data_IF_916773933401
#
_entry.id   IF_916773933401
#
_cell.length_a   1.000
_cell.length_b   1.000
_cell.length_c   1.000
_cell.angle_alpha   90.00
_cell.angle_beta   90.00
_cell.angle_gamma   90.00
#
_symmetry.space_group_name_H-M   'P 1'
#
loop_
_entity.id
_entity.type
_entity.pdbx_description
1 polymer ?
#
# COMPACT_ATOMS: atom_id res chain seq x y z
N UNK A 1 -19.34 -43.01 -7.13
CA UNK A 1 -18.02 -43.35 -5.78
C UNK A 1 -17.32 -42.37 -6.81
N UNK A 2 -16.98 -41.31 -6.00
CA UNK A 2 -15.86 -40.54 -6.49
C UNK A 2 -14.72 -40.74 -5.89
N UNK A 3 -13.54 -41.29 -6.62
CA UNK A 3 -12.20 -41.53 -6.52
C UNK A 3 -11.57 -40.11 -5.95
N UNK A 4 -11.50 -40.01 -4.76
CA UNK A 4 -10.61 -38.54 -4.15
C UNK A 4 -9.51 -38.57 -4.70
N UNK A 5 -9.01 -38.27 -5.25
CA UNK A 5 -7.36 -38.16 -5.44
C UNK A 5 -6.68 -37.44 -5.05
N UNK A 6 -5.50 -38.10 -4.22
CA UNK A 6 -4.62 -37.59 -3.01
C UNK A 6 -3.76 -36.91 -3.88
N UNK A 7 -3.54 -35.66 -3.58
CA UNK A 7 -2.73 -34.44 -4.35
C UNK A 7 -1.43 -34.55 -3.52
N UNK A 8 -0.32 -35.05 -3.95
CA UNK A 8 0.70 -35.59 -3.52
C UNK A 8 1.79 -34.13 -3.17
N UNK A 9 1.44 -33.29 -2.32
CA UNK A 9 2.42 -31.70 -2.33
C UNK A 9 3.40 -31.72 -1.55
N UNK A 10 4.43 -31.20 -2.05
CA UNK A 10 5.87 -30.91 -1.18
C UNK A 10 5.23 -29.36 -0.22
N UNK A 11 6.03 -29.54 0.58
CA UNK A 11 5.93 -28.13 1.14
C UNK A 11 7.03 -27.09 0.25
N UNK A 12 6.28 -25.94 -0.17
CA UNK A 12 6.93 -24.83 -0.68
C UNK A 12 8.18 -24.24 0.20
N UNK A 13 9.29 -23.85 -0.30
CA UNK A 13 10.53 -23.31 0.52
C UNK A 13 10.16 -22.06 0.43
N UNK A 14 10.25 -21.72 1.87
CA UNK A 14 9.67 -20.47 2.29
C UNK A 14 10.63 -19.13 2.51
N UNK A 15 11.27 -19.07 0.82
CA UNK A 15 11.76 -18.14 0.57
C UNK A 15 11.46 -17.09 -0.16
N UNK A 16 10.98 -15.89 -0.49
CA UNK A 16 10.21 -15.01 -0.85
C UNK A 16 10.42 -15.30 -2.35
N UNK A 17 9.03 -15.99 -2.99
CA UNK A 17 9.44 -16.30 -4.42
C UNK A 17 9.54 -14.74 -5.43
N UNK A 18 10.21 -14.92 -6.57
CA UNK A 18 10.67 -14.03 -7.47
C UNK A 18 9.58 -13.01 -7.92
N UNK A 19 7.89 -14.00 -8.29
CA UNK A 19 6.77 -13.34 -8.50
C UNK A 19 6.54 -12.03 -7.12
N UNK A 20 6.56 -12.56 -6.27
CA UNK A 20 6.29 -11.76 -4.74
C UNK A 20 7.36 -10.87 -4.58
N UNK A 21 8.26 -11.00 -5.04
CA UNK A 21 9.41 -9.60 -4.93
C UNK A 21 8.83 -8.70 -6.33
N UNK A 22 8.51 -9.44 -7.26
CA UNK A 22 8.30 -8.70 -8.23
C UNK A 22 7.02 -7.70 -8.52
N UNK A 23 5.84 -8.08 -7.41
CA UNK A 23 4.92 -7.73 -7.00
C UNK A 23 4.68 -6.45 -5.85
N UNK A 24 5.18 -7.17 -5.13
CA UNK A 24 6.03 -5.75 -3.79
C UNK A 24 6.58 -4.49 -4.59
N UNK A 25 7.40 -4.64 -5.98
CA UNK A 25 8.11 -3.40 -6.04
C UNK A 25 7.53 -2.98 -7.03
N UNK A 26 6.71 -3.76 -7.70
CA UNK A 26 5.52 -2.76 -8.56
C UNK A 26 4.47 -2.09 -7.59
N UNK A 27 4.42 -2.68 -6.53
CA UNK A 27 2.94 -2.24 -5.90
C UNK A 27 3.68 -0.84 -5.17
N UNK A 28 4.99 -0.91 -4.51
CA UNK A 28 5.62 0.57 -3.87
C UNK A 28 5.93 1.62 -4.90
N UNK A 29 6.58 0.94 -6.00
CA UNK A 29 6.62 2.11 -7.66
C UNK A 29 5.27 2.74 -7.50
N UNK A 30 4.28 2.07 -7.98
CA UNK A 30 2.86 2.68 -8.02
C UNK A 30 2.24 3.70 -6.82
N UNK A 31 2.91 2.84 -5.71
CA UNK A 31 2.45 3.63 -4.35
C UNK A 31 3.33 4.97 -4.10
N UNK A 32 4.25 4.93 -4.41
CA UNK A 32 5.47 5.85 -4.36
C UNK A 32 5.09 7.51 -5.54
N UNK A 33 4.39 6.81 -6.78
CA UNK A 33 4.76 7.96 -7.99
C UNK A 33 2.88 8.83 -7.28
N UNK A 34 3.51 10.30 -7.78
CA UNK A 34 2.03 10.97 -8.09
C UNK A 34 1.44 10.56 -9.70
N UNK A 35 0.52 9.81 -9.50
CA UNK A 35 0.15 9.49 -10.43
C UNK A 35 -1.19 10.28 -11.28
N UNK A 36 -1.63 11.75 -10.38
CA UNK A 36 -2.42 12.62 -10.55
C UNK A 36 -1.20 13.68 -10.97
N UNK A 37 -0.16 14.10 -11.40
CA UNK A 37 0.59 14.99 -11.69
C UNK A 37 0.43 15.16 -12.73
N UNK A 38 0.25 13.74 -13.98
CA UNK A 38 -0.13 14.15 -15.50
C UNK A 38 -1.43 14.25 -16.05
N UNK A 39 -1.88 14.90 -16.79
CA UNK A 39 -2.98 14.70 -17.63
C UNK A 39 -3.80 13.60 -17.91
N UNK A 40 -2.15 13.06 -18.49
CA UNK A 40 -2.77 11.21 -19.45
C UNK A 40 -2.56 10.05 -17.93
N UNK A 41 -3.39 9.13 -18.31
CA UNK A 41 -3.36 7.81 -17.21
C UNK A 41 -1.80 7.24 -17.46
N UNK A 42 -1.37 6.72 -16.72
CA UNK A 42 0.19 6.01 -16.67
C UNK A 42 -0.15 4.60 -17.24
N UNK A 43 0.05 4.46 -18.15
CA UNK A 43 0.22 3.60 -19.07
C UNK A 43 1.93 2.10 -18.60
N UNK A 44 1.86 1.53 -18.09
CA UNK A 44 2.73 0.35 -17.91
C UNK A 44 3.06 -0.64 -18.92
N UNK A 45 4.28 -0.40 -19.09
CA UNK A 45 4.62 -1.36 -20.22
C UNK A 45 5.58 -2.75 -19.73
N UNK A 46 4.50 -3.81 -20.20
CA UNK A 46 5.46 -4.67 -19.72
C UNK A 46 6.93 -5.25 -20.08
N UNK A 47 7.09 -4.95 -21.54
CA UNK A 47 8.88 -4.78 -21.87
C UNK A 47 9.78 -4.42 -20.67
N UNK A 48 9.28 -2.89 -20.40
CA UNK A 48 10.25 -1.95 -20.11
C UNK A 48 10.09 -2.32 -18.29
N UNK A 49 9.28 -3.02 -18.00
CA UNK A 49 9.09 -3.17 -16.96
C UNK A 49 10.08 -4.93 -16.28
N UNK A 50 10.10 -5.22 -17.47
CA UNK A 50 10.90 -6.53 -17.42
C UNK A 50 12.64 -6.13 -18.05
N UNK A 51 12.75 -5.32 -18.50
CA UNK A 51 14.33 -4.78 -18.74
C UNK A 51 14.56 -4.03 -17.20
N UNK A 52 13.69 -3.05 -16.66
CA UNK A 52 14.04 -2.53 -15.08
C UNK A 52 14.10 -3.48 -14.16
N UNK A 53 13.24 -4.62 -13.98
CA UNK A 53 13.22 -4.85 -12.75
C UNK A 53 14.12 -6.36 -12.98
N UNK A 54 14.60 -6.69 -14.21
CA UNK A 54 15.71 -7.39 -14.67
C UNK A 54 15.24 -8.84 -14.45
N UNK A 55 13.61 -9.05 -14.75
CA UNK A 55 13.20 -10.26 -14.90
C UNK A 55 12.65 -10.75 -16.05
N UNK A 56 11.95 -11.88 -16.20
CA UNK A 56 11.10 -12.47 -17.43
C UNK A 56 9.89 -12.04 -17.36
N UNK A 57 9.04 -12.09 -18.50
CA UNK A 57 7.95 -11.79 -18.69
C UNK A 57 6.46 -12.38 -17.38
N UNK A 58 6.87 -13.32 -17.09
CA UNK A 58 6.22 -14.36 -16.60
C UNK A 58 5.24 -14.00 -15.05
N UNK A 59 6.48 -13.43 -13.94
CA UNK A 59 6.66 -13.02 -12.45
C UNK A 59 6.33 -11.69 -13.09
N UNK A 60 6.65 -10.66 -14.25
CA UNK A 60 5.73 -9.07 -14.36
C UNK A 60 4.27 -9.54 -14.45
N UNK A 61 3.75 -10.18 -15.03
CA UNK A 61 2.54 -10.75 -15.75
C UNK A 61 1.53 -11.47 -14.33
N UNK A 62 2.16 -12.24 -13.74
CA UNK A 62 1.90 -12.32 -13.03
C UNK A 62 1.43 -11.54 -11.15
N UNK A 63 2.57 -10.88 -10.93
CA UNK A 63 2.41 -9.19 -10.22
C UNK A 63 1.57 -8.41 -10.90
N UNK A 64 1.17 -7.97 -12.43
CA UNK A 64 0.10 -7.18 -13.23
C UNK A 64 -1.14 -7.93 -12.60
N UNK A 65 -1.45 -9.15 -12.72
CA UNK A 65 -2.92 -9.73 -12.54
C UNK A 65 -2.98 -9.65 -11.15
N UNK A 66 -2.23 -9.98 -10.18
CA UNK A 66 -2.35 -9.69 -8.80
C UNK A 66 -2.94 -7.93 -8.60
N UNK A 67 -1.94 -7.24 -8.98
CA UNK A 67 -2.31 -5.45 -8.25
C UNK A 67 -3.81 -5.40 -9.28
N UNK A 68 -4.10 -6.01 -10.39
CA UNK A 68 -5.69 -5.72 -10.74
C UNK A 68 -6.76 -6.41 -10.44
N UNK A 69 -6.31 -7.59 -9.86
CA UNK A 69 -7.59 -7.89 -8.56
C UNK A 69 -7.57 -7.03 -7.76
N UNK A 70 -5.91 -6.61 -6.74
CA UNK A 70 -5.89 -5.31 -5.65
C UNK A 70 -6.83 -4.19 -6.74
N UNK A 71 -6.93 -3.89 -7.98
CA UNK A 71 -7.94 -2.56 -7.88
C UNK A 71 -6.57 -1.82 -8.02
N UNK A 72 -5.07 -1.60 -8.05
CA UNK A 72 -4.21 -0.92 -8.40
C UNK A 72 -3.65 -0.78 -10.06
N UNK A 73 -4.47 -1.59 -10.83
CA UNK A 73 -4.06 -1.26 -12.51
C UNK A 73 -5.47 -1.91 -12.70
N UNK A 74 -5.58 -1.70 -14.63
CA UNK A 74 -6.19 -2.46 -15.13
C UNK A 74 -6.42 -2.33 -16.37
N UNK A 75 -6.50 -3.77 -17.17
CA UNK A 75 -5.58 -4.32 -18.47
C UNK A 75 -6.68 -3.57 -19.70
N UNK A 76 -6.75 -2.92 -20.30
CA UNK A 76 -7.32 -3.13 -21.42
C UNK A 76 -7.19 -3.32 -22.41
N UNK A 77 -7.73 -4.42 -23.07
CA UNK A 77 -7.67 -5.13 -24.09
C UNK A 77 -7.31 -4.58 -25.76
N UNK A 78 -6.21 -4.88 -25.94
CA UNK A 78 -5.16 -4.31 -27.20
C UNK A 78 -4.92 -3.23 -27.02
N UNK A 79 -4.93 -1.79 -25.73
CA UNK A 79 -3.98 -1.32 -25.43
C UNK A 79 -2.70 -1.06 -24.53
N UNK A 80 -3.46 -2.00 -23.29
CA UNK A 80 -1.99 -2.38 -22.08
C UNK A 80 -2.68 -2.65 -21.27
N UNK A 81 -2.25 -2.19 -19.85
CA UNK A 81 -2.31 -2.07 -18.68
C UNK A 81 -1.89 -0.59 -18.14
N UNK A 82 -2.99 -0.10 -17.41
CA UNK A 82 -2.96 1.27 -16.75
C UNK A 82 -3.41 1.10 -15.25
N UNK A 83 -2.52 2.02 -14.48
CA UNK A 83 -2.91 2.61 -13.43
C UNK A 83 -4.19 3.16 -12.98
N UNK A 84 -4.61 2.95 -12.14
CA UNK A 84 -6.22 2.95 -11.75
C UNK A 84 -6.35 4.52 -10.92
N UNK A 85 -6.79 5.50 -11.92
CA UNK A 85 -6.67 6.74 -10.56
C UNK A 85 -8.27 6.80 -10.32
N UNK A 86 -8.65 7.19 -8.66
CA UNK A 86 -9.71 7.24 -8.15
C UNK A 86 -9.76 8.76 -8.76
N UNK A 87 -11.44 9.07 -8.56
CA UNK A 87 -11.74 10.14 -8.36
C UNK A 87 -11.98 11.01 -6.93
N UNK A 88 -12.21 11.94 -7.45
CA UNK A 88 -12.43 12.84 -5.53
C UNK A 88 -13.37 12.22 -4.96
N UNK A 89 -15.21 11.69 -5.53
CA UNK A 89 -15.59 11.37 -4.78
C UNK A 89 -15.16 9.81 -3.95
N UNK A 90 -14.78 8.98 -5.22
CA UNK A 90 -14.19 7.62 -4.47
C UNK A 90 -13.68 7.77 -3.66
N UNK A 91 -12.69 8.85 -3.27
CA UNK A 91 -11.16 9.30 -2.63
C UNK A 91 -12.36 9.43 -1.42
N UNK A 92 -13.32 10.44 -1.17
CA UNK A 92 -14.07 10.99 -0.34
C UNK A 92 -15.10 9.74 0.73
N UNK A 93 -15.38 8.92 -0.18
CA UNK A 93 -16.06 8.03 0.23
C UNK A 93 -15.22 6.91 1.21
N UNK A 94 -14.21 6.68 0.47
CA UNK A 94 -13.26 6.03 0.92
C UNK A 94 -12.42 6.04 2.26
N UNK A 95 -12.44 7.69 2.16
CA UNK A 95 -11.63 8.30 3.93
C UNK A 95 -13.13 8.44 4.70
N UNK A 96 -14.48 8.30 4.35
CA UNK A 96 -15.51 8.38 5.03
C UNK A 96 -15.79 7.10 6.04
N UNK A 97 -15.46 6.07 5.19
CA UNK A 97 -15.67 4.50 5.52
C UNK A 97 -14.71 3.98 6.72
N UNK A 98 -13.36 4.38 6.27
CA UNK A 98 -11.79 4.12 7.10
C UNK A 98 -12.31 5.10 8.36
N UNK A 99 -12.54 6.59 8.51
CA UNK A 99 -12.70 7.49 9.56
C UNK A 99 -14.10 6.66 10.31
N UNK A 100 -14.67 5.77 9.86
CA UNK A 100 -15.60 5.28 10.81
C UNK A 100 -15.05 3.99 11.48
N UNK A 101 -14.63 3.24 10.79
CA UNK A 101 -13.87 2.39 11.14
C UNK A 101 -12.58 2.52 12.45
N UNK A 102 -12.20 3.08 12.13
CA UNK A 102 -11.09 4.13 13.09
C UNK A 102 -11.67 4.61 14.41
N UNK A 103 -12.64 5.14 13.79
CA UNK A 103 -13.60 6.04 15.27
C UNK A 103 -13.69 4.49 15.99
N UNK A 104 -14.28 3.35 15.71
CA UNK A 104 -14.78 2.27 16.19
C UNK A 104 -13.56 1.58 16.80
N UNK A 105 -12.43 1.09 15.93
CA UNK A 105 -11.47 0.98 17.11
C UNK A 105 -10.77 1.55 17.91
N UNK A 106 -10.41 3.17 17.66
CA UNK A 106 -10.17 3.92 19.13
C UNK A 106 -11.38 3.72 20.07
N UNK A 107 -12.43 3.46 19.62
CA UNK A 107 -12.70 3.54 20.54
C UNK A 107 -13.10 2.38 21.94
N UNK A 108 -12.38 1.04 20.71
CA UNK A 108 -12.75 -0.36 21.46
C UNK A 108 -11.18 -0.41 21.95
N UNK A 109 -10.05 0.33 21.57
CA UNK A 109 -8.91 0.52 22.12
C UNK A 109 -9.05 1.03 23.85
N UNK A 110 -9.73 2.36 23.68
CA UNK A 110 -9.98 2.81 25.02
C UNK A 110 -10.79 2.15 26.31
N UNK A 111 -11.70 1.12 25.64
CA UNK A 111 -12.72 0.78 26.51
C UNK A 111 -11.51 -0.87 26.80
N UNK A 112 -10.74 -1.53 26.63
CA UNK A 112 -10.06 -2.69 26.60
C UNK A 112 -8.76 -3.14 26.45
N UNK A 113 -8.18 -1.57 25.74
CA UNK A 113 -6.44 -1.99 26.32
C UNK A 113 -6.35 -1.68 27.13
N UNK A 114 -4.86 -2.02 27.84
CA UNK A 114 -4.17 -1.23 28.62
C UNK A 114 -3.90 0.10 28.74
N UNK A 115 -2.72 0.30 30.32
CA UNK A 115 -2.35 1.53 29.72
C UNK A 115 -0.85 1.69 28.82
N UNK A 116 -0.13 0.69 29.05
CA UNK A 116 1.04 0.77 28.31
C UNK A 116 0.96 0.42 26.97
N UNK A 117 -0.28 0.04 26.26
CA UNK A 117 -1.07 0.19 25.33
C UNK A 117 -0.99 1.30 24.48
N UNK A 118 -1.92 1.80 25.44
CA UNK A 118 -2.04 3.05 24.92
C UNK A 118 -0.99 4.76 25.07
N UNK A 119 0.10 4.17 26.20
CA UNK A 119 0.40 5.28 26.06
C UNK A 119 1.71 4.84 25.08
N UNK A 120 2.27 3.62 24.23
CA UNK A 120 2.64 3.45 23.28
C UNK A 120 1.91 3.81 21.74
N UNK A 121 0.86 4.50 21.69
CA UNK A 121 0.21 5.14 20.25
C UNK A 121 0.95 6.60 20.80
N UNK A 122 0.81 6.56 22.09
CA UNK A 122 1.05 8.29 22.20
C UNK A 122 2.24 8.67 22.11
N UNK A 123 3.36 7.74 22.01
CA UNK A 123 4.78 7.84 22.23
C UNK A 123 5.33 8.07 20.24
N UNK A 124 3.75 7.22 19.38
CA UNK A 124 4.09 7.43 17.85
C UNK A 124 4.15 8.64 17.60
N UNK A 125 3.33 10.22 18.50
CA UNK A 125 3.25 11.48 18.24
C UNK A 125 4.07 12.34 18.91
N UNK A 126 4.73 11.67 19.85
CA UNK A 126 5.63 12.86 20.75
C UNK A 126 6.54 13.17 20.23
N UNK A 127 6.92 13.24 19.03
CA UNK A 127 8.15 13.77 18.29
C UNK A 127 7.70 15.22 17.73
N UNK A 128 6.46 15.36 17.19
CA UNK A 128 5.61 16.21 16.72
C UNK A 128 4.60 17.12 17.99
N UNK A 129 5.02 16.70 19.50
CA UNK A 129 3.97 17.47 20.33
C UNK A 129 5.27 18.95 20.96
N UNK A 130 6.39 18.26 20.73
CA UNK A 130 7.56 19.34 20.96
C UNK A 130 7.71 20.77 19.91
N UNK A 131 6.92 21.59 19.97
CA UNK A 131 6.50 22.76 19.08
C UNK A 131 7.81 23.68 19.12
N UNK A 132 9.03 23.17 18.22
CA UNK A 132 10.02 23.92 17.55
C UNK A 132 9.57 24.38 16.48
N UNK A 133 10.01 25.76 16.46
CA UNK A 133 9.42 26.82 15.75
C UNK A 133 10.83 26.86 14.62
N UNK A 134 11.50 25.93 14.39
CA UNK A 134 12.61 25.89 13.08
C UNK A 134 12.09 26.60 12.09
N UNK A 135 12.08 27.63 11.35
CA UNK A 135 11.48 28.41 10.26
C UNK A 135 12.96 27.93 9.38
N UNK A 136 12.57 27.20 8.68
CA UNK A 136 13.14 26.80 7.47
C UNK A 136 12.81 25.82 6.57
N UNK A 137 12.65 26.45 5.31
CA UNK A 137 11.92 26.42 3.97
C UNK A 137 12.18 24.97 3.20
N UNK A 138 13.60 24.15 4.02
CA UNK A 138 13.92 23.35 3.60
C UNK A 138 13.46 22.21 4.64
N UNK A 139 12.93 22.03 5.20
CA UNK A 139 12.28 21.85 7.47
C UNK A 139 11.27 21.37 7.09
N UNK A 140 10.38 22.20 6.22
CA UNK A 140 8.60 21.66 6.27
C UNK A 140 8.37 20.39 5.04
N UNK A 141 9.09 20.26 4.27
CA UNK A 141 8.72 18.71 3.62
C UNK A 141 9.06 17.79 3.96
N UNK A 142 10.30 17.51 4.41
CA UNK A 142 10.99 16.74 5.52
C UNK A 142 10.19 16.37 7.01
N UNK A 143 9.42 17.11 7.52
CA UNK A 143 8.56 17.32 8.33
C UNK A 143 7.18 16.66 8.31
N UNK A 144 6.48 17.01 7.06
CA UNK A 144 5.44 16.39 6.24
C UNK A 144 5.62 15.08 6.01
N UNK A 145 6.45 14.42 5.69
CA UNK A 145 6.71 13.38 4.93
C UNK A 145 7.00 11.85 6.67
N UNK A 146 7.72 12.81 7.29
CA UNK A 146 7.60 12.49 8.61
C UNK A 146 6.37 12.06 9.79
N UNK A 147 5.74 13.29 9.28
CA UNK A 147 4.43 12.96 9.88
C UNK A 147 3.77 12.12 8.87
N UNK A 148 4.09 12.16 7.95
CA UNK A 148 2.78 10.72 6.76
C UNK A 148 3.32 9.26 7.32
N UNK A 149 4.56 8.83 7.62
CA UNK A 149 5.35 7.66 7.65
C UNK A 149 4.38 7.44 8.96
N UNK A 150 4.31 8.72 10.10
CA UNK A 150 4.33 8.04 11.89
C UNK A 150 2.54 8.10 11.33
N UNK A 151 2.05 8.64 10.81
CA UNK A 151 0.43 8.85 10.82
C UNK A 151 -0.11 7.44 10.33
N UNK A 152 0.62 7.05 9.31
CA UNK A 152 0.09 5.68 8.51
C UNK A 152 0.92 4.42 9.78
N UNK A 153 2.18 4.58 10.39
CA UNK A 153 2.12 3.78 11.25
C UNK A 153 1.01 3.39 12.15
N UNK A 154 0.47 4.68 12.63
CA UNK A 154 -0.32 4.74 13.63
C UNK A 154 -1.61 4.09 13.66
N UNK A 155 -2.41 4.20 12.46
CA UNK A 155 -3.35 3.66 11.52
C UNK A 155 -3.51 2.54 11.69
N UNK A 156 -2.16 1.98 11.08
CA UNK A 156 -1.86 0.09 11.76
C UNK A 156 -2.01 -0.38 12.83
N UNK A 157 -1.66 0.72 13.74
CA UNK A 157 -1.32 0.31 14.95
C UNK A 157 -2.57 0.10 15.77
N UNK A 158 -3.78 1.00 15.16
CA UNK A 158 -5.08 0.91 15.94
C UNK A 158 -5.98 -0.15 15.63
N UNK A 159 -5.57 -0.83 13.73
CA UNK A 159 -6.21 -2.06 13.21
C UNK A 159 -5.77 -3.54 13.59
#
# INVERSE_FOLDING_TARGET
MALTAKLDVRPIDTGMVLKDRTYLALKEAIASKNIYADAEELRLDERQLCEDLGVSRTPVREALARLEQEGFVRTVPRRGVYVVRKTKAEIIEMITVWAALESMAARLITERAGDDEIKSLRRMFSSFDDGDKSNGDGGASARIDEYSDTNIRFHQALL
#
